data_IF_621581265173
#
_entry.id   IF_621581265173
#
_cell.length_a   1.000
_cell.length_b   1.000
_cell.length_c   1.000
_cell.angle_alpha   90.00
_cell.angle_beta   90.00
_cell.angle_gamma   90.00
#
_symmetry.space_group_name_H-M   'P 1'
#
loop_
_entity.id
_entity.type
_entity.pdbx_description
1 polymer ?
#
# COMPACT_ATOMS: atom_id res chain seq x y z
N UNK A 1 2.32 -8.58 -37.98
CA UNK A 1 1.06 -8.99 -37.01
C UNK A 1 2.03 -9.64 -35.66
N UNK A 2 3.07 -8.66 -35.30
CA UNK A 2 3.70 -9.29 -34.12
C UNK A 2 2.87 -9.58 -32.32
N UNK A 3 2.72 -10.82 -31.79
CA UNK A 3 3.34 -11.05 -30.36
C UNK A 3 2.47 -9.88 -29.30
N UNK A 4 0.80 -10.04 -29.13
CA UNK A 4 0.25 -9.59 -27.92
C UNK A 4 0.04 -10.60 -27.00
N UNK A 5 -0.30 -11.89 -27.56
CA UNK A 5 -0.80 -12.91 -26.23
C UNK A 5 0.12 -13.42 -25.05
N UNK A 6 1.06 -13.42 -25.64
CA UNK A 6 2.03 -13.89 -24.71
C UNK A 6 2.28 -13.05 -23.34
N UNK A 7 1.86 -11.31 -23.70
CA UNK A 7 2.38 -10.46 -22.12
C UNK A 7 0.85 -10.51 -21.36
N UNK A 8 -0.26 -10.41 -22.24
CA UNK A 8 -1.16 -10.56 -21.36
C UNK A 8 -1.92 -11.26 -20.85
N UNK A 9 -1.56 -13.15 -21.14
CA UNK A 9 -1.91 -13.77 -19.77
C UNK A 9 -0.77 -13.74 -18.59
N UNK A 10 0.31 -13.79 -18.63
CA UNK A 10 1.67 -13.28 -17.52
C UNK A 10 1.11 -12.02 -16.85
N UNK A 11 0.46 -10.75 -17.79
CA UNK A 11 -0.08 -9.99 -16.88
C UNK A 11 -1.52 -10.40 -15.87
N UNK A 12 -2.07 -10.79 -16.82
CA UNK A 12 -3.33 -11.51 -16.27
C UNK A 12 -3.26 -12.35 -14.61
N UNK A 13 -2.10 -13.21 -15.33
CA UNK A 13 -1.68 -14.25 -13.82
C UNK A 13 -0.70 -13.51 -12.60
N UNK A 14 0.01 -12.28 -12.91
CA UNK A 14 0.31 -11.29 -12.51
C UNK A 14 -0.62 -10.59 -11.35
N UNK A 15 -1.34 -10.22 -11.53
CA UNK A 15 -2.53 -9.64 -11.64
C UNK A 15 -3.55 -10.34 -10.41
N UNK A 16 -3.84 -12.02 -10.63
CA UNK A 16 -4.72 -12.48 -10.12
C UNK A 16 -4.07 -13.12 -8.86
N UNK A 17 -2.36 -13.03 -9.11
CA UNK A 17 -1.57 -13.67 -8.00
C UNK A 17 -1.50 -12.55 -6.92
N UNK A 18 -1.13 -11.51 -7.33
CA UNK A 18 -1.08 -10.18 -6.79
C UNK A 18 -2.16 -9.91 -5.62
N UNK A 19 -3.79 -9.52 -6.43
CA UNK A 19 -5.20 -9.41 -5.90
C UNK A 19 -5.53 -10.84 -4.64
N UNK A 20 -4.99 -11.94 -4.83
CA UNK A 20 -5.15 -13.27 -3.83
C UNK A 20 -4.12 -13.04 -2.82
N UNK A 21 -2.64 -12.59 -3.21
CA UNK A 21 -2.03 -12.54 -1.92
C UNK A 21 -2.42 -11.26 -1.42
N UNK A 22 -3.00 -10.13 -2.17
CA UNK A 22 -3.32 -8.76 -1.26
C UNK A 22 -4.49 -9.30 -0.51
N UNK A 23 -5.53 -9.93 -0.91
CA UNK A 23 -6.32 -10.34 -0.27
C UNK A 23 -6.50 -11.33 0.87
N UNK A 24 -5.64 -12.55 0.80
CA UNK A 24 -4.80 -13.02 1.81
C UNK A 24 -4.36 -12.46 3.14
N UNK A 25 -3.52 -11.49 2.80
CA UNK A 25 -2.61 -10.36 3.97
C UNK A 25 -3.57 -9.61 4.21
N UNK A 26 -4.80 -9.09 4.00
CA UNK A 26 -5.46 -7.91 4.73
C UNK A 26 -6.62 -9.12 5.51
N UNK A 27 -6.73 -10.84 5.02
CA UNK A 27 -7.68 -11.54 6.21
C UNK A 27 -6.30 -11.50 7.38
N UNK A 28 -5.77 -12.13 7.03
CA UNK A 28 -4.41 -12.77 7.90
C UNK A 28 -3.94 -11.42 9.06
N UNK A 29 -3.50 -9.95 8.24
CA UNK A 29 -3.68 -8.83 9.42
C UNK A 29 -4.92 -8.52 10.14
N UNK A 30 -6.04 -8.81 9.55
CA UNK A 30 -6.77 -8.71 10.54
C UNK A 30 -7.03 -9.43 11.68
N UNK A 31 -7.00 -10.84 11.51
CA UNK A 31 -6.93 -11.91 12.52
C UNK A 31 -5.66 -11.98 13.33
N UNK A 32 -4.36 -11.59 12.96
CA UNK A 32 -3.57 -10.97 14.07
C UNK A 32 -3.57 -9.90 14.68
N UNK A 33 -4.23 -8.68 13.95
CA UNK A 33 -4.70 -7.68 14.92
C UNK A 33 -5.90 -7.87 15.97
N UNK A 34 -6.43 -8.74 15.49
CA UNK A 34 -7.79 -9.36 16.97
C UNK A 34 -6.85 -10.22 18.05
N UNK A 35 -5.56 -10.70 17.71
CA UNK A 35 -5.10 -11.29 18.84
C UNK A 35 -4.08 -10.19 19.26
N UNK A 36 -2.60 -9.22 18.67
CA UNK A 36 -2.12 -8.16 18.47
C UNK A 36 -2.96 -6.85 18.23
N UNK A 37 -3.46 -6.23 19.50
CA UNK A 37 -4.13 -5.02 18.47
C UNK A 37 -2.98 -3.94 18.97
N UNK A 38 -1.77 -3.95 18.22
CA UNK A 38 -0.61 -3.42 18.04
C UNK A 38 -0.50 -3.01 16.15
N UNK A 39 -1.27 -2.84 15.63
CA UNK A 39 -1.37 -2.45 14.45
C UNK A 39 -0.03 -1.74 13.69
N UNK A 40 0.68 -1.11 14.26
CA UNK A 40 2.25 -0.30 13.74
C UNK A 40 2.71 -1.10 14.60
N UNK A 41 2.75 -1.85 15.45
CA UNK A 41 3.93 -2.89 15.71
C UNK A 41 4.41 -3.86 14.50
N UNK A 42 2.77 -4.35 14.13
CA UNK A 42 2.80 -5.82 13.24
C UNK A 42 3.13 -5.25 11.83
N UNK A 43 2.60 -4.10 11.46
CA UNK A 43 3.49 -3.57 9.92
C UNK A 43 5.02 -3.11 10.21
N UNK A 44 4.80 -2.89 11.52
CA UNK A 44 6.65 -2.65 11.48
C UNK A 44 7.73 -4.07 11.49
N UNK A 45 7.19 -5.02 12.09
CA UNK A 45 7.55 -6.05 12.09
C UNK A 45 7.54 -6.87 10.57
N UNK A 46 6.56 -7.09 9.81
CA UNK A 46 6.59 -6.87 8.25
C UNK A 46 7.19 -6.08 7.22
N UNK A 47 7.67 -4.75 7.68
CA UNK A 47 8.72 -4.20 6.90
C UNK A 47 9.83 -4.23 7.61
N UNK A 48 10.40 -4.89 8.84
CA UNK A 48 11.30 -5.24 9.09
C UNK A 48 11.99 -6.80 8.67
N UNK A 49 11.13 -7.92 8.45
CA UNK A 49 11.16 -9.29 8.15
C UNK A 49 11.39 -9.40 6.06
N UNK A 50 10.80 -8.13 6.06
CA UNK A 50 10.92 -8.77 4.52
C UNK A 50 12.27 -7.66 4.28
N UNK A 51 12.90 -6.86 5.12
CA UNK A 51 14.73 -6.11 4.81
C UNK A 51 15.33 -6.94 5.02
N UNK A 52 14.79 -7.80 6.36
CA UNK A 52 15.95 -8.92 6.27
C UNK A 52 16.13 -10.24 5.57
N UNK A 53 14.81 -10.39 4.78
CA UNK A 53 14.99 -11.53 4.11
C UNK A 53 15.62 -10.75 2.55
N UNK A 54 15.79 -9.54 1.94
CA UNK A 54 15.91 -9.17 0.97
C UNK A 54 17.52 -8.75 0.81
N UNK A 55 17.62 -8.67 2.15
CA UNK A 55 19.16 -8.45 2.48
C UNK A 55 20.01 -9.89 2.39
N UNK A 56 19.07 -11.23 2.92
CA UNK A 56 19.82 -11.93 2.87
C UNK A 56 19.81 -12.94 1.25
N UNK A 57 18.86 -12.27 0.78
CA UNK A 57 18.99 -12.74 -0.45
C UNK A 57 20.15 -11.95 -1.08
N UNK A 58 20.30 -10.73 -1.18
CA UNK A 58 21.95 -9.60 -1.97
C UNK A 58 22.93 -10.77 -1.16
N UNK A 59 23.01 -10.99 0.11
CA UNK A 59 24.14 -12.02 0.47
C UNK A 59 24.49 -13.24 -0.25
N UNK A 60 23.08 -13.93 -0.39
CA UNK A 60 23.19 -15.20 -1.13
C UNK A 60 23.61 -15.09 -2.94
N UNK A 61 23.29 -14.02 -3.09
CA UNK A 61 23.59 -13.16 -4.51
C UNK A 61 22.58 -13.97 -6.14
N UNK A 62 20.97 -14.41 -4.99
CA UNK A 62 19.94 -14.49 -5.40
C UNK A 62 19.05 -13.23 -6.09
N UNK A 63 19.35 -12.31 -5.76
CA UNK A 63 18.59 -10.96 -5.75
C UNK A 63 20.04 -9.87 -6.13
N UNK A 64 19.62 -9.24 -7.48
CA UNK A 64 20.32 -8.20 -7.48
C UNK A 64 20.07 -6.39 -7.23
N UNK A 65 20.31 -6.39 -5.40
CA UNK A 65 19.95 -5.50 -4.73
C UNK A 65 20.67 -3.87 -4.65
N UNK A 66 20.12 -3.27 -5.36
CA UNK A 66 21.00 -1.70 -4.98
C UNK A 66 21.71 -1.80 -3.39
N UNK A 67 22.83 -0.75 -3.47
CA UNK A 67 23.14 -0.65 -1.86
C UNK A 67 22.13 1.31 -1.63
N UNK A 68 22.46 1.35 -0.33
CA UNK A 68 21.70 2.66 0.18
C UNK A 68 22.88 3.48 -0.05
N UNK A 69 22.20 4.64 -1.36
CA UNK A 69 22.62 5.55 -1.50
C UNK A 69 22.29 6.44 -1.69
N UNK A 70 22.71 7.91 -0.78
CA UNK A 70 22.01 9.02 -0.69
C UNK A 70 20.79 10.00 -1.52
N UNK A 71 21.62 9.51 -3.24
CA UNK A 71 20.47 9.82 -3.79
C UNK A 71 19.44 9.41 -3.98
N UNK A 72 19.12 8.19 -3.82
CA UNK A 72 18.35 7.28 -4.36
C UNK A 72 17.33 7.46 -2.39
N UNK A 73 18.36 7.15 -1.34
CA UNK A 73 17.60 7.46 0.05
C UNK A 73 16.42 8.44 0.11
N UNK A 74 17.09 9.95 -0.23
CA UNK A 74 16.46 11.10 -0.13
C UNK A 74 14.84 11.34 -0.48
N UNK A 75 14.99 11.17 -2.12
CA UNK A 75 13.38 11.12 -2.49
C UNK A 75 12.71 9.46 -1.95
N UNK A 76 13.20 9.25 -0.97
CA UNK A 76 12.58 7.39 -0.86
C UNK A 76 11.72 7.46 0.84
N UNK A 77 12.60 9.12 1.49
CA UNK A 77 12.36 9.61 3.00
C UNK A 77 11.04 10.03 2.44
N UNK A 78 11.13 10.68 1.41
CA UNK A 78 9.53 11.33 1.15
C UNK A 78 8.60 10.38 1.06
N UNK A 79 8.90 9.85 -0.02
CA UNK A 79 7.74 8.63 -0.22
C UNK A 79 7.21 7.54 1.14
N UNK A 80 8.11 7.21 1.73
CA UNK A 80 8.04 6.73 3.25
C UNK A 80 7.01 7.17 3.88
N UNK A 81 7.70 8.46 4.16
CA UNK A 81 6.01 9.21 4.92
C UNK A 81 5.20 9.12 4.30
N UNK A 82 4.67 9.38 3.11
CA UNK A 82 3.14 9.33 2.61
C UNK A 82 2.92 8.06 2.66
N UNK A 83 3.78 7.26 2.77
CA UNK A 83 3.33 5.38 2.71
C UNK A 83 2.81 5.35 3.91
N UNK A 84 3.92 5.68 5.11
CA UNK A 84 3.42 5.37 6.53
C UNK A 84 1.66 6.51 6.88
N UNK A 85 1.53 7.36 6.31
CA UNK A 85 0.60 8.47 6.22
C UNK A 85 -0.38 7.69 6.27
N UNK A 86 -0.52 7.42 4.63
CA UNK A 86 -1.35 6.57 4.26
C UNK A 86 -1.98 5.13 5.09
N UNK A 87 -1.06 4.86 5.47
CA UNK A 87 -1.37 3.74 6.68
C UNK A 87 -1.88 3.97 7.27
N UNK A 88 -1.48 5.19 8.32
CA UNK A 88 -2.68 5.92 9.15
C UNK A 88 -4.03 6.56 8.74
N UNK A 89 -3.97 7.01 8.04
CA UNK A 89 -5.27 7.57 7.30
C UNK A 89 -6.37 6.46 7.27
N UNK A 90 -5.63 5.59 6.09
CA UNK A 90 -6.18 4.42 6.24
C UNK A 90 -7.57 3.55 7.63
N UNK A 91 -6.84 3.51 8.33
CA UNK A 91 -6.62 2.99 9.76
C UNK A 91 -7.67 3.71 10.63
N UNK A 92 -7.33 5.19 10.31
CA UNK A 92 -8.19 5.87 10.80
C UNK A 92 -9.68 6.09 10.27
N UNK A 93 -9.84 6.39 8.62
CA UNK A 93 -10.92 6.32 8.40
C UNK A 93 -11.37 4.57 8.43
N UNK A 94 -10.94 3.51 8.83
CA UNK A 94 -11.44 2.53 8.96
C UNK A 94 -11.92 2.79 10.39
N UNK A 95 -11.62 3.45 11.61
CA UNK A 95 -12.60 3.89 12.99
C UNK A 95 -13.67 4.32 12.85
N UNK A 96 -13.80 5.24 11.78
CA UNK A 96 -14.80 6.54 11.74
C UNK A 96 -15.68 6.41 10.82
N UNK A 97 -15.57 5.64 9.67
CA UNK A 97 -16.24 5.21 8.52
C UNK A 97 -16.41 3.94 8.25
N UNK A 98 -17.37 3.42 7.49
CA UNK A 98 -17.23 1.76 7.19
C UNK A 98 -16.47 1.70 5.96
N UNK A 99 -15.94 0.35 5.79
CA UNK A 99 -15.33 -0.21 4.88
C UNK A 99 -15.54 0.22 3.14
N UNK A 100 -17.39 0.01 2.61
CA UNK A 100 -17.29 0.07 1.97
C UNK A 100 -17.28 1.50 1.61
N UNK A 101 -16.88 2.42 2.22
CA UNK A 101 -16.97 3.83 2.02
C UNK A 101 -15.56 3.91 1.41
N UNK A 102 -14.83 3.23 2.34
CA UNK A 102 -13.37 3.42 2.12
C UNK A 102 -12.81 2.74 0.29
N UNK A 103 -13.41 1.40 0.02
CA UNK A 103 -13.50 0.96 -1.20
C UNK A 103 -13.99 1.67 -2.25
N UNK A 104 -14.70 2.60 -1.88
CA UNK A 104 -15.48 3.79 -2.94
C UNK A 104 -14.38 4.75 -3.31
N UNK A 105 -13.94 5.02 -1.98
CA UNK A 105 -12.61 6.32 -2.05
C UNK A 105 -11.57 5.58 -3.00
N UNK A 106 -11.25 4.53 -2.55
CA UNK A 106 -9.90 3.36 -3.30
C UNK A 106 -10.19 3.19 -4.66
N UNK A 107 -11.31 3.14 -5.02
CA UNK A 107 -11.65 3.47 -6.68
C UNK A 107 -11.60 4.00 -7.68
N UNK A 108 -11.71 5.52 -7.03
CA UNK A 108 -11.26 6.40 -7.45
C UNK A 108 -9.92 7.03 -7.72
N UNK A 109 -9.23 6.41 -7.20
CA UNK A 109 -7.44 6.94 -6.75
C UNK A 109 -6.90 6.83 -8.13
N UNK A 110 -7.59 5.71 -9.48
CA UNK A 110 -6.99 6.33 -10.65
C UNK A 110 -7.47 7.24 -11.24
N UNK A 111 -8.39 7.96 -11.09
CA UNK A 111 -9.24 9.14 -11.31
C UNK A 111 -8.10 10.46 -11.00
N UNK A 112 -7.58 10.44 -10.24
CA UNK A 112 -6.45 11.86 -9.69
C UNK A 112 -5.53 11.23 -10.49
N UNK A 113 -4.81 10.20 -9.81
CA UNK A 113 -3.76 9.23 -10.59
C UNK A 113 -3.10 9.13 -11.82
N UNK A 114 -4.60 9.39 -12.63
CA UNK A 114 -4.14 9.84 -14.63
C UNK A 114 -3.92 11.16 -14.34
N UNK A 115 -4.72 11.96 -13.68
CA UNK A 115 -4.11 13.63 -13.64
C UNK A 115 -2.83 13.96 -13.77
N UNK A 116 -2.51 13.08 -12.13
CA UNK A 116 -1.08 14.11 -11.67
C UNK A 116 0.08 13.36 -12.44
N UNK A 117 -0.52 12.09 -13.40
CA UNK A 117 0.55 11.43 -14.13
C UNK A 117 0.83 11.98 -15.50
N UNK A 118 -0.41 13.01 -16.18
CA UNK A 118 -0.30 14.14 -16.98
C UNK A 118 0.45 15.31 -16.88
N UNK A 119 0.26 15.69 -15.66
CA UNK A 119 0.31 16.72 -14.76
C UNK A 119 2.07 17.10 -14.72
N UNK A 120 2.41 15.95 -14.01
CA UNK A 120 3.75 15.93 -13.33
C UNK A 120 5.05 15.12 -14.32
N UNK A 121 4.22 14.48 -14.61
CA UNK A 121 4.93 13.00 -15.17
C UNK A 121 4.85 12.97 -16.56
N UNK A 122 3.97 14.13 -17.34
CA UNK A 122 4.20 14.18 -18.85
C UNK A 122 3.95 12.95 -19.64
N UNK A 123 2.82 11.88 -19.13
CA UNK A 123 2.16 10.77 -19.78
C UNK A 123 1.18 11.26 -20.53
N UNK A 124 0.72 10.22 -21.70
CA UNK A 124 -0.24 11.06 -22.25
C UNK A 124 -1.74 10.63 -21.41
N UNK A 125 -2.43 11.77 -22.05
CA UNK A 125 -4.08 10.82 -21.23
C UNK A 125 -4.59 9.67 -21.50
N UNK A 126 -5.56 9.60 -20.42
CA UNK A 126 -6.21 8.23 -21.04
C UNK A 126 -6.40 7.81 -21.74
N UNK A 127 -6.98 7.03 -22.90
CA UNK A 127 -7.53 6.63 -23.93
C UNK A 127 -9.44 6.96 -23.60
N UNK A 128 -10.02 7.25 -24.93
CA UNK A 128 -11.16 7.51 -24.64
C UNK A 128 -12.27 6.29 -23.74
N UNK A 129 -11.31 4.60 -24.08
CA UNK A 129 -11.99 4.16 -23.18
C UNK A 129 -11.75 3.51 -21.68
N UNK A 130 -10.74 4.38 -21.68
CA UNK A 130 -10.51 4.37 -19.82
C UNK A 130 -11.30 6.00 -19.34
N UNK A 131 -11.16 6.86 -20.00
CA UNK A 131 -11.80 7.92 -19.59
C UNK A 131 -13.38 7.31 -19.31
N UNK A 132 -13.86 6.96 -20.46
CA UNK A 132 -15.45 5.94 -19.83
C UNK A 132 -15.42 5.25 -18.23
N UNK A 133 -14.26 4.65 -18.56
CA UNK A 133 -14.21 3.50 -17.15
C UNK A 133 -14.22 4.43 -16.05
N UNK A 134 -13.41 5.30 -16.15
CA UNK A 134 -13.19 6.62 -15.59
C UNK A 134 -14.51 7.39 -14.99
N UNK A 135 -15.32 7.66 -15.50
CA UNK A 135 -16.60 8.29 -15.49
C UNK A 135 -17.59 7.27 -14.72
N UNK A 136 -17.56 5.98 -15.16
CA UNK A 136 -18.63 4.99 -14.42
C UNK A 136 -18.26 5.07 -13.17
N UNK A 137 -17.03 4.98 -12.63
CA UNK A 137 -16.49 4.75 -11.34
C UNK A 137 -17.08 6.43 -10.40
N UNK A 138 -16.88 7.78 -11.13
CA UNK A 138 -17.67 8.65 -10.43
C UNK A 138 -19.10 8.66 -10.53
N UNK A 139 -19.70 8.62 -11.57
CA UNK A 139 -21.15 7.80 -11.09
C UNK A 139 -21.62 6.45 -9.93
N UNK A 140 -20.72 5.43 -9.78
CA UNK A 140 -20.86 4.48 -9.44
C UNK A 140 -20.38 5.56 -7.66
N UNK A 141 -19.27 5.92 -7.52
CA UNK A 141 -19.13 6.36 -6.37
C UNK A 141 -20.40 7.37 -6.13
N UNK A 142 -21.06 8.44 -6.62
CA UNK A 142 -21.99 9.08 -6.42
C UNK A 142 -23.11 8.70 -6.01
N UNK A 143 -23.69 7.86 -6.95
CA UNK A 143 -24.45 7.03 -6.04
C UNK A 143 -24.28 6.33 -4.82
N UNK A 144 -23.36 5.54 -4.08
CA UNK A 144 -22.76 5.21 -3.04
C UNK A 144 -23.31 6.61 -2.16
N UNK A 145 -22.50 7.43 -2.68
CA UNK A 145 -22.56 8.75 -1.62
C UNK A 145 -24.26 8.80 -1.13
N UNK A 146 -24.63 9.30 -2.36
CA UNK A 146 -26.24 9.32 -2.07
C UNK A 146 -27.12 8.91 -0.86
N UNK A 147 -26.88 7.25 -1.03
CA UNK A 147 -27.77 6.17 -0.54
C UNK A 147 -26.59 5.54 0.46
N UNK A 148 -25.53 5.95 0.98
CA UNK A 148 -24.92 5.95 2.70
C UNK A 148 -26.09 6.26 3.75
N UNK A 149 -26.34 5.46 4.37
CA UNK A 149 -26.72 6.17 6.28
C UNK A 149 -25.63 6.68 6.84
N UNK A 150 -24.19 6.57 6.97
CA UNK A 150 -23.19 6.94 7.74
C UNK A 150 -23.06 8.29 7.38
N UNK A 151 -22.93 8.58 6.09
CA UNK A 151 -23.12 10.42 5.30
C UNK A 151 -24.16 10.73 6.02
N UNK A 152 -25.28 10.21 6.17
CA UNK A 152 -26.45 11.04 6.36
C UNK A 152 -26.90 11.41 8.07
N UNK A 153 -25.72 10.46 8.63
CA UNK A 153 -26.01 10.65 10.15
C UNK A 153 -25.03 11.22 10.91
N UNK A 154 -23.64 10.75 10.70
CA UNK A 154 -22.48 12.29 10.71
C UNK A 154 -21.72 13.42 9.86
N UNK A 155 -22.23 13.19 8.77
CA UNK A 155 -22.27 14.09 7.84
C UNK A 155 -20.87 14.19 7.50
N UNK A 156 -20.46 15.19 7.00
CA UNK A 156 -18.40 15.26 6.33
C UNK A 156 -17.81 14.99 7.50
N UNK A 157 -17.95 14.76 8.80
CA UNK A 157 -17.23 14.44 9.61
C UNK A 157 -16.45 13.22 9.56
N UNK A 158 -17.46 12.39 9.07
CA UNK A 158 -17.17 10.52 9.05
C UNK A 158 -16.25 10.85 7.96
N UNK A 159 -16.13 11.52 6.64
CA UNK A 159 -15.41 11.04 5.27
C UNK A 159 -14.28 12.14 5.49
N UNK A 160 -13.82 12.88 6.86
CA UNK A 160 -12.37 13.15 6.40
C UNK A 160 -11.37 12.33 6.77
N UNK A 161 -11.29 12.07 7.35
CA UNK A 161 -10.32 10.76 7.38
C UNK A 161 -10.08 9.86 6.13
N UNK A 162 -11.45 9.36 5.28
CA UNK A 162 -11.34 8.84 3.87
C UNK A 162 -10.47 9.73 2.76
N UNK A 163 -11.54 11.31 2.93
CA UNK A 163 -10.60 11.86 1.62
C UNK A 163 -9.21 12.35 2.28
N UNK A 164 -9.36 12.15 3.06
CA UNK A 164 -7.41 12.74 4.14
C UNK A 164 -6.54 11.54 3.14
N UNK A 165 -7.32 10.47 3.42
CA UNK A 165 -6.61 8.84 2.74
C UNK A 165 -6.62 8.70 1.18
N UNK A 166 -7.28 9.35 0.76
CA UNK A 166 -7.81 9.19 -0.78
C UNK A 166 -6.88 10.32 -1.60
N UNK A 167 -6.41 11.25 -1.11
CA UNK A 167 -5.75 11.99 -1.60
C UNK A 167 -4.13 12.25 -1.31
N UNK A 168 -3.84 11.62 -0.52
CA UNK A 168 -2.31 11.22 0.19
C UNK A 168 -1.88 9.94 -0.33
N UNK A 169 -2.96 8.70 -1.08
CA UNK A 169 -2.52 7.68 -1.61
C UNK A 169 -2.25 7.78 -3.04
N UNK A 170 -3.50 8.72 -3.34
CA UNK A 170 -2.81 9.08 -4.99
C UNK A 170 -1.80 10.24 -5.10
N UNK A 171 -1.21 10.80 -4.49
CA UNK A 171 0.12 11.59 -4.47
C UNK A 171 0.87 10.56 -4.34
N UNK A 172 0.61 9.81 -3.36
CA UNK A 172 1.50 8.70 -2.89
C UNK A 172 1.90 7.71 -4.26
N UNK A 173 1.09 7.30 -4.83
CA UNK A 173 0.78 6.42 -6.09
C UNK A 173 1.94 6.89 -7.45
N UNK A 174 1.17 8.52 -7.60
CA UNK A 174 1.73 9.03 -8.59
C UNK A 174 3.42 9.55 -8.26
N UNK A 175 3.36 9.61 -7.34
CA UNK A 175 4.97 9.88 -6.91
C UNK A 175 6.04 8.73 -6.73
N UNK A 176 5.43 7.44 -6.06
CA UNK A 176 5.72 6.38 -6.51
C UNK A 176 6.34 5.83 -7.98
N UNK A 177 5.19 6.28 -9.04
CA UNK A 177 5.90 5.68 -10.32
C UNK A 177 6.92 6.72 -10.55
N UNK A 178 7.47 7.77 -9.74
CA UNK A 178 7.68 8.97 -10.67
C UNK A 178 9.59 8.43 -9.83
N UNK A 179 9.97 7.68 -8.51
CA UNK A 179 10.98 7.90 -7.95
C UNK A 179 11.32 6.50 -8.53
N UNK A 180 10.88 5.72 -8.65
CA UNK A 180 10.80 4.07 -9.70
C UNK A 180 11.20 4.29 -10.90
N UNK A 181 11.09 5.46 -11.36
CA UNK A 181 11.21 5.86 -12.59
C UNK A 181 13.07 6.06 -13.39
N UNK A 182 12.91 5.93 -14.58
CA UNK A 182 14.72 5.79 -14.80
C UNK A 182 15.73 6.73 -14.51
N UNK A 183 15.55 7.48 -14.00
CA UNK A 183 16.20 8.82 -13.14
C UNK A 183 17.08 7.81 -11.97
N UNK A 184 16.48 7.54 -11.14
CA UNK A 184 17.39 6.52 -10.25
C UNK A 184 18.08 5.41 -10.38
N UNK A 185 17.72 5.12 -11.57
CA UNK A 185 18.30 3.70 -12.50
C UNK A 185 18.52 2.41 -11.25
N UNK A 186 17.80 1.92 -10.58
CA UNK A 186 18.06 0.68 -10.01
C UNK A 186 18.12 -0.21 -10.39
N UNK A 187 18.73 -1.67 -10.18
CA UNK A 187 19.30 -2.56 -11.09
C UNK A 187 18.19 -3.49 -11.25
N UNK A 188 17.11 -3.41 -9.97
CA UNK A 188 16.23 -4.36 -10.53
C UNK A 188 15.01 -3.92 -9.29
N UNK A 189 13.49 -4.07 -9.51
CA UNK A 189 12.68 -4.08 -8.73
C UNK A 189 12.75 -4.13 -6.85
N UNK A 190 13.91 -5.07 -7.17
CA UNK A 190 13.87 -5.26 -5.23
C UNK A 190 14.79 -3.99 -4.70
N UNK A 191 15.12 -3.00 -5.23
CA UNK A 191 15.68 -1.71 -4.73
C UNK A 191 14.47 -1.46 -4.72
N UNK A 192 13.49 -0.42 -5.03
CA UNK A 192 12.30 0.15 -4.68
C UNK A 192 11.95 -0.54 -3.65
N UNK A 193 11.50 -1.86 -3.45
CA UNK A 193 11.33 -2.67 -2.28
C UNK A 193 12.11 -2.52 -0.81
N UNK A 194 13.51 -2.80 -1.07
CA UNK A 194 14.05 -2.53 0.01
C UNK A 194 14.06 -1.46 0.35
N UNK A 195 14.08 -0.17 -0.28
CA UNK A 195 14.17 1.22 0.07
C UNK A 195 12.44 0.97 0.65
N UNK A 196 11.47 1.26 0.54
CA UNK A 196 10.41 1.15 0.77
C UNK A 196 10.60 1.11 2.38
N UNK A 197 10.46 -0.60 2.47
CA UNK A 197 10.40 -1.35 3.40
C UNK A 197 11.49 -0.97 4.51
N UNK A 198 12.64 -0.54 4.71
CA UNK A 198 13.74 -0.38 5.07
C UNK A 198 13.36 1.05 6.38
N UNK A 199 13.10 1.55 5.02
CA UNK A 199 12.63 3.60 5.59
C UNK A 199 11.61 3.30 6.31
N UNK A 200 10.61 2.37 6.23
CA UNK A 200 9.40 2.48 6.05
C UNK A 200 9.30 2.06 8.07
N UNK A 201 9.86 1.54 8.30
CA UNK A 201 10.35 0.79 9.92
C UNK A 201 10.44 1.75 11.07
N UNK A 202 11.38 3.20 10.88
CA UNK A 202 11.36 3.88 11.51
C UNK A 202 10.17 4.72 11.89
N UNK A 203 9.11 5.48 10.68
CA UNK A 203 8.23 6.37 10.25
C UNK A 203 6.71 5.08 11.07
N UNK A 204 6.83 3.93 10.93
CA UNK A 204 6.26 3.37 11.25
C UNK A 204 5.89 2.97 12.66
N UNK A 205 7.25 2.67 13.36
CA UNK A 205 7.33 2.66 14.92
C UNK A 205 6.75 3.79 15.74
N UNK A 206 7.69 5.03 14.59
CA UNK A 206 6.78 6.45 15.30
C UNK A 206 5.38 6.42 15.62
N UNK A 207 4.91 6.17 14.37
CA UNK A 207 3.16 6.13 14.38
C UNK A 207 2.53 5.44 15.63
N UNK A 208 3.18 4.10 16.04
CA UNK A 208 3.09 3.47 16.67
C UNK A 208 3.17 3.43 18.03
N UNK A 209 4.24 4.34 18.05
CA UNK A 209 3.98 5.33 19.66
C UNK A 209 3.29 6.26 20.08
N UNK A 210 2.87 7.25 19.27
CA UNK A 210 2.09 8.21 18.68
C UNK A 210 0.79 8.05 19.23
N UNK A 211 0.02 6.46 18.31
CA UNK A 211 -0.68 6.24 18.93
C UNK A 211 -1.12 5.40 20.13
N UNK A 212 -0.16 5.38 20.82
CA UNK A 212 -0.01 4.85 22.52
C UNK A 212 -0.69 3.48 22.17
N UNK A 213 -0.20 2.58 21.16
CA UNK A 213 -0.20 1.40 21.07
C UNK A 213 0.35 0.39 22.05
N UNK A 214 1.58 1.04 22.46
CA UNK A 214 1.85 0.28 23.56
C UNK A 214 1.22 -0.22 24.85
N UNK A 215 0.52 0.61 25.23
CA UNK A 215 -0.30 0.51 26.21
C UNK A 215 -1.74 -0.39 26.00
N UNK A 216 -1.87 -0.99 24.92
CA UNK A 216 -2.70 -2.39 24.45
C UNK A 216 -1.80 -3.11 24.50
N UNK A 217 -0.53 -3.51 25.07
CA UNK A 217 0.33 -4.51 24.61
C UNK A 217 -0.31 -5.88 25.72
N UNK A 218 -0.71 -5.60 27.12
CA UNK A 218 -1.07 -6.40 27.44
C UNK A 218 -2.43 -6.77 27.62
N UNK A 219 -3.34 -6.30 26.74
CA UNK A 219 -4.52 -7.32 25.88
C UNK A 219 -3.69 -7.90 24.63
N UNK A 220 -2.34 -8.30 24.40
CA UNK A 220 -2.15 -8.85 23.30
C UNK A 220 -1.92 -10.13 23.87
N UNK A 221 -2.48 -11.04 23.28
CA UNK A 221 -2.46 -12.49 22.99
C UNK A 221 -1.45 -13.36 22.71
N UNK A 222 -0.36 -13.75 23.39
CA UNK A 222 1.03 -14.11 23.27
C UNK A 222 0.80 -15.72 22.67
N UNK A 223 0.79 -15.90 21.65
CA UNK A 223 0.56 -17.57 21.81
C UNK A 223 1.85 -18.36 20.89
N UNK A 224 1.99 -19.19 20.63
CA UNK A 224 2.74 -20.09 19.29
C UNK A 224 2.02 -20.32 17.90
N UNK A 225 0.46 -19.73 18.16
CA UNK A 225 0.06 -19.72 16.95
C UNK A 225 0.06 -18.42 16.33
N UNK A 226 -0.33 -17.41 17.68
CA UNK A 226 -0.06 -16.15 17.35
C UNK A 226 1.24 -15.61 16.81
N UNK A 227 2.35 -15.91 17.18
CA UNK A 227 3.74 -15.94 16.27
C UNK A 227 3.92 -16.81 14.87
N UNK A 228 3.29 -17.88 14.93
CA UNK A 228 2.90 -18.54 13.58
C UNK A 228 2.13 -17.20 12.84
N UNK A 229 1.05 -16.74 13.09
CA UNK A 229 0.18 -16.27 12.25
C UNK A 229 1.07 -14.48 11.98
N UNK A 230 1.47 -14.49 12.80
CA UNK A 230 2.14 -13.64 12.42
C UNK A 230 3.42 -13.32 11.38
N UNK A 231 4.20 -14.50 11.74
CA UNK A 231 4.69 -15.47 10.52
C UNK A 231 4.66 -14.96 8.98
N UNK A 232 3.80 -16.02 9.37
CA UNK A 232 2.91 -15.93 7.98
C UNK A 232 2.17 -14.50 7.45
N UNK A 233 1.92 -13.68 8.38
CA UNK A 233 1.72 -12.83 7.46
C UNK A 233 2.93 -11.58 7.28
N UNK A 234 3.68 -11.79 7.70
CA UNK A 234 5.24 -10.86 7.63
C UNK A 234 5.99 -11.71 6.08
N UNK A 235 5.55 -13.41 6.12
CA UNK A 235 6.34 -14.14 4.65
C UNK A 235 4.94 -13.37 3.34
N UNK A 236 3.93 -13.58 3.72
CA UNK A 236 3.07 -13.11 2.42
C UNK A 236 3.38 -11.66 2.45
N UNK A 237 3.71 -10.60 3.36
CA UNK A 237 3.84 -9.57 3.15
C UNK A 237 4.77 -9.28 2.24
N UNK A 238 6.08 -9.93 2.49
CA UNK A 238 7.30 -9.97 1.87
C UNK A 238 7.24 -10.59 0.43
N UNK A 239 6.17 -11.09 0.10
CA UNK A 239 5.83 -12.05 -1.06
C UNK A 239 5.42 -11.23 -2.00
N UNK A 240 4.30 -10.20 -1.84
CA UNK A 240 3.33 -9.20 -2.54
C UNK A 240 4.34 -7.82 -2.90
N UNK A 241 5.62 -7.94 -2.29
CA UNK A 241 6.19 -7.06 -2.60
C UNK A 241 7.60 -7.29 -3.49
N UNK A 242 7.54 -8.99 -3.68
CA UNK A 242 8.51 -9.62 -4.71
C UNK A 242 8.21 -8.60 -6.54
N UNK A 243 9.55 -8.68 -6.92
CA UNK A 243 9.64 -8.63 -8.26
C UNK A 243 8.89 -9.80 -8.97
N UNK A 244 7.89 -9.67 -9.38
CA UNK A 244 7.06 -10.84 -10.49
C UNK A 244 5.46 -10.75 -9.84
N UNK A 245 5.05 -10.46 -9.01
CA UNK A 245 3.25 -10.30 -8.93
C UNK A 245 2.68 -8.96 -9.39
#
# INVERSE_FOLDING_TARGET
>A
MPKEEGHSAEAMFAMLAFSACSSSLLLINKLVIHYIPMPSFVSTAQFAVCTIFILGLRITGAAEVDGFEWEKVKPYLYYTIMFVCTIYCNMKALQYSNIETIIVFRSCVPLVVSQLDYLFLGRQLPSPASTGALLVLVVGAVGYVLSDAAFKLNGWNAYSWATAYFFIISVEMAYGKHIVGPHLKFKSLWGPTIYTNALAVLPMLAVGLLSSEASRADSAVWSGSTLLLLAVSCIIGATLLLPGS
#
